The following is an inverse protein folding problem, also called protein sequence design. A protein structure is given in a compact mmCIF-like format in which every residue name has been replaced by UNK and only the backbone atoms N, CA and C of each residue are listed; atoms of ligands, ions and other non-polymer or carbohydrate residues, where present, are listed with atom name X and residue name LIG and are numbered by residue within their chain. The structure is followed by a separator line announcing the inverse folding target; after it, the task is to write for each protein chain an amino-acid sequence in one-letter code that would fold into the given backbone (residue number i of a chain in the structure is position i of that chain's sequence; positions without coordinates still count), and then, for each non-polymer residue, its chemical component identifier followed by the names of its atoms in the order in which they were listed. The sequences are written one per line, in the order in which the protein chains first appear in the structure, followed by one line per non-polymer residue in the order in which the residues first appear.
data_IF_662577717501
#
_entry.id   IF_662577717501
#
_cell.length_a   1.000
_cell.length_b   1.000
_cell.length_c   1.000
_cell.angle_alpha   90.00
_cell.angle_beta   90.00
_cell.angle_gamma   90.00
#
_symmetry.space_group_name_H-M   'P 1'
#
loop_
_entity.id
_entity.type
_entity.pdbx_description
1 polymer ?
#
# COMPACT_ATOMS: atom_id res chain seq x y z
N UNK A 1 4.09 9.13 0.75
CA UNK A 1 3.31 9.36 -0.52
C UNK A 1 2.13 9.00 -0.86
N UNK A 2 0.84 8.89 0.30
CA UNK A 2 -0.11 7.39 0.12
C UNK A 2 -0.93 7.48 -1.08
N UNK A 3 -1.33 8.96 -1.36
CA UNK A 3 -2.09 9.46 -2.86
C UNK A 3 -1.59 8.60 -3.94
N UNK A 4 -0.50 8.61 -4.11
CA UNK A 4 0.37 7.37 -5.70
C UNK A 4 0.60 5.88 -5.03
N UNK A 5 0.61 5.47 -3.66
CA UNK A 5 0.47 4.25 -3.76
C UNK A 5 -1.02 3.78 -3.75
N UNK A 6 -2.36 4.45 -3.40
CA UNK A 6 -3.52 4.32 -3.94
C UNK A 6 -3.73 4.13 -5.66
N UNK A 7 -2.97 4.77 -6.08
CA UNK A 7 -3.08 4.80 -7.52
C UNK A 7 -2.45 3.65 -8.48
N UNK A 8 -1.18 3.01 -7.58
CA UNK A 8 -0.46 2.66 -7.90
C UNK A 8 -1.04 0.96 -7.31
N UNK A 9 -1.42 0.85 -6.47
CA UNK A 9 -2.70 -0.59 -5.99
C UNK A 9 -3.63 -0.97 -7.27
N UNK A 10 -3.93 0.07 -7.29
CA UNK A 10 -5.22 0.09 -8.09
C UNK A 10 -5.08 -1.19 -9.64
N UNK A 11 -3.50 -0.51 -9.79
CA UNK A 11 -2.77 -1.34 -11.44
C UNK A 11 -2.87 -2.97 -10.72
N UNK A 12 -2.24 -2.87 -9.61
CA UNK A 12 -2.00 -4.39 -8.99
C UNK A 12 -3.27 -5.21 -8.91
N UNK A 13 -4.13 -4.51 -8.14
CA UNK A 13 -5.68 -5.23 -7.80
C UNK A 13 -6.12 -5.76 -9.08
N UNK A 14 -6.48 -4.50 -9.91
CA UNK A 14 -6.46 -4.99 -11.57
C UNK A 14 -5.72 -6.07 -12.25
N UNK A 15 -4.07 -6.42 -11.76
CA UNK A 15 -3.19 -7.38 -12.08
C UNK A 15 -3.97 -8.48 -11.51
N UNK A 16 -4.49 -8.83 -10.66
CA UNK A 16 -4.89 -9.90 -9.70
C UNK A 16 -4.45 -10.19 -8.32
N UNK A 17 -3.48 -9.11 -8.26
CA UNK A 17 -2.83 -9.02 -7.01
C UNK A 17 -3.78 -8.68 -5.39
N UNK A 18 -3.75 -9.40 -4.37
CA UNK A 18 -4.96 -9.22 -3.14
C UNK A 18 -3.67 -8.35 -2.32
N UNK A 19 -4.34 -8.05 -1.68
CA UNK A 19 -4.29 -6.85 -0.75
C UNK A 19 -4.38 -7.04 0.70
N UNK A 20 -3.12 -8.10 1.23
CA UNK A 20 -3.14 -8.90 2.46
C UNK A 20 -2.69 -8.19 3.65
N UNK A 21 -2.33 -7.75 3.98
CA UNK A 21 -1.67 -6.63 5.39
C UNK A 21 -1.42 -4.73 4.62
N UNK A 22 -1.96 -4.12 5.62
CA UNK A 22 -1.53 -2.84 5.67
C UNK A 22 -0.96 -2.24 7.18
N UNK A 23 0.66 -1.76 6.88
CA UNK A 23 0.79 -1.28 8.16
C UNK A 23 1.05 0.34 7.85
N UNK A 24 0.38 1.42 8.68
CA UNK A 24 0.96 3.13 8.37
C UNK A 24 1.97 3.03 9.39
N UNK A 25 2.76 3.91 9.58
CA UNK A 25 4.16 4.20 9.97
C UNK A 25 4.38 5.54 10.46
N UNK A 26 4.01 6.43 11.53
CA UNK A 26 5.03 7.89 11.58
C UNK A 26 6.42 7.86 11.60
N UNK A 27 6.92 8.27 10.65
CA UNK A 27 8.43 7.90 10.39
C UNK A 27 8.88 9.28 10.56
N UNK A 28 7.91 10.22 10.56
CA UNK A 28 8.22 12.07 10.25
C UNK A 28 7.25 12.44 11.84
N UNK A 29 7.59 12.46 13.07
CA UNK A 29 7.06 12.98 13.92
C UNK A 29 6.18 14.77 13.84
N UNK A 30 5.40 14.94 14.02
CA UNK A 30 4.92 16.50 14.04
C UNK A 30 4.95 17.21 12.48
N UNK A 31 5.04 15.88 11.85
CA UNK A 31 4.70 16.30 9.98
C UNK A 31 3.35 16.11 9.69
N UNK A 32 2.89 16.54 8.54
CA UNK A 32 1.94 16.02 8.00
C UNK A 32 2.37 14.58 7.25
N UNK A 33 3.40 14.70 6.99
CA UNK A 33 3.96 13.03 6.14
C UNK A 33 3.23 11.30 7.35
N UNK A 34 2.73 10.45 6.16
CA UNK A 34 2.39 9.23 6.90
C UNK A 34 3.49 8.18 5.76
N UNK A 35 4.24 7.43 6.20
CA UNK A 35 4.13 6.34 5.66
C UNK A 35 3.66 5.03 5.69
N UNK A 36 3.47 4.11 4.65
CA UNK A 36 2.63 2.90 4.75
C UNK A 36 3.66 1.96 4.31
N UNK A 37 3.26 0.97 4.80
CA UNK A 37 3.95 -0.51 3.66
C UNK A 37 2.63 -1.81 3.76
N UNK A 38 2.71 -2.13 2.68
CA UNK A 38 1.86 -3.00 2.15
C UNK A 38 1.86 -4.16 1.99
N UNK A 39 1.59 -5.65 2.12
CA UNK A 39 1.60 -6.72 2.13
C UNK A 39 0.97 -7.02 0.71
N UNK A 40 1.06 -8.12 0.10
CA UNK A 40 0.40 -7.88 -1.41
C UNK A 40 0.85 -9.67 -1.76
N UNK A 41 -0.27 -10.40 -2.17
CA UNK A 41 0.03 -11.73 -2.65
C UNK A 41 -0.82 -11.77 -4.38
N UNK A 42 0.10 -13.06 -4.90
CA UNK A 42 -1.08 -13.14 -6.71
C UNK A 42 -1.02 -14.70 -6.09
N UNK A 43 -2.36 -15.12 -5.71
CA UNK A 43 -2.24 -16.39 -5.14
C UNK A 43 -2.80 -17.12 -6.83
N UNK A 44 -1.62 -17.75 -7.50
CA UNK A 44 -2.05 -18.53 -8.69
C UNK A 44 -2.20 -19.44 -7.87
N UNK A 45 -3.75 -20.08 -7.71
CA UNK A 45 -4.26 -21.81 -7.46
C UNK A 45 -3.40 -22.31 -9.03
#
# INVERSE_FOLDING_TARGET
NPITLVRDLKVFVEGGYKIEKMKLMDMFPRTVHVECAVLMSNDVE
#
